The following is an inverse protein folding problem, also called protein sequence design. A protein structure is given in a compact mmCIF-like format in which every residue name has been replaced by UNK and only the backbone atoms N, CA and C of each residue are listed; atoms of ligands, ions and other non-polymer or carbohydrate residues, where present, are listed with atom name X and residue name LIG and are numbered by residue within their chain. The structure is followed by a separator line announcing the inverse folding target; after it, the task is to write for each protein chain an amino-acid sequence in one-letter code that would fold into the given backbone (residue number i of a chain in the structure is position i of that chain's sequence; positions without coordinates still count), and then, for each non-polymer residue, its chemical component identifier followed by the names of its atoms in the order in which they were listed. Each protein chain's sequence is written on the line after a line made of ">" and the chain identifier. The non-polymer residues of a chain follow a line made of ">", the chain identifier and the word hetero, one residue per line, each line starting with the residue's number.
data_IF_653001472903
#
_entry.id   IF_653001472903
#
_cell.length_a   1.000
_cell.length_b   1.000
_cell.length_c   1.000
_cell.angle_alpha   90.00
_cell.angle_beta   90.00
_cell.angle_gamma   90.00
#
_symmetry.space_group_name_H-M   'P 1'
#
loop_
_entity.id
_entity.type
_entity.pdbx_description
1 polymer ?
#
# COMPACT_ATOMS: atom_id res chain seq x y z
N UNK A 1 -12.77 -24.53 -4.56
CA UNK A 1 -11.79 -23.52 -3.52
C UNK A 1 -11.10 -24.77 -2.68
N UNK A 2 -9.90 -23.80 -2.22
CA UNK A 2 -9.24 -24.91 -1.39
C UNK A 2 -9.15 -23.65 -0.27
N UNK A 3 -9.61 -24.41 1.40
CA UNK A 3 -9.13 -23.59 2.55
C UNK A 3 -7.31 -23.17 2.80
N UNK A 4 -6.56 -22.08 2.22
CA UNK A 4 -5.23 -22.35 3.05
C UNK A 4 -4.89 -21.15 4.04
N UNK A 5 -4.23 -21.46 4.58
CA UNK A 5 -3.42 -20.49 5.73
C UNK A 5 -2.51 -19.29 4.67
N UNK A 6 -2.52 -17.80 5.20
CA UNK A 6 -2.01 -16.93 4.70
C UNK A 6 -0.18 -17.47 5.00
N UNK A 7 0.38 -17.73 5.58
CA UNK A 7 1.97 -18.04 5.95
C UNK A 7 2.16 -19.01 4.41
N UNK A 8 1.34 -20.07 4.25
CA UNK A 8 1.39 -21.26 3.44
C UNK A 8 1.94 -20.80 2.23
N UNK A 9 1.11 -19.87 1.75
CA UNK A 9 1.21 -19.46 -0.24
C UNK A 9 1.41 -17.86 0.04
N UNK A 10 2.20 -17.04 1.13
CA UNK A 10 2.98 -15.73 1.46
C UNK A 10 3.69 -16.08 2.20
N UNK A 11 4.95 -15.15 1.48
CA UNK A 11 6.12 -15.06 2.19
C UNK A 11 6.26 -13.62 2.35
N UNK A 12 7.34 -13.37 2.96
CA UNK A 12 7.70 -11.77 3.39
C UNK A 12 9.11 -11.77 3.03
N UNK A 13 9.34 -11.67 2.42
CA UNK A 13 10.73 -11.09 1.79
C UNK A 13 11.68 -10.37 2.12
N UNK A 14 12.81 -10.97 2.94
CA UNK A 14 14.01 -10.07 4.21
C UNK A 14 14.92 -9.83 3.34
N UNK A 15 15.14 -8.99 1.98
CA UNK A 15 16.55 -8.67 1.42
C UNK A 15 16.97 -7.64 2.00
N UNK A 16 18.04 -7.13 2.57
CA UNK A 16 18.23 -6.23 3.12
C UNK A 16 19.57 -5.32 2.50
N UNK A 17 19.72 -4.03 2.76
CA UNK A 17 20.68 -3.45 1.72
C UNK A 17 21.64 -2.88 3.27
N UNK A 18 23.02 -3.22 2.66
CA UNK A 18 23.86 -2.51 3.40
C UNK A 18 24.41 -1.10 2.98
N UNK A 19 23.90 -0.33 4.47
CA UNK A 19 23.42 1.15 4.13
C UNK A 19 24.68 2.07 4.03
N UNK A 20 25.72 1.39 3.81
CA UNK A 20 27.23 2.30 3.45
C UNK A 20 27.36 1.73 2.05
N UNK A 21 26.44 0.99 1.37
CA UNK A 21 26.61 0.76 0.00
C UNK A 21 25.24 0.62 -0.69
N UNK A 22 24.30 1.77 -0.11
CA UNK A 22 22.85 1.56 -0.85
C UNK A 22 22.73 1.99 -2.64
N UNK A 23 22.79 1.02 -3.04
CA UNK A 23 22.38 0.77 -4.90
C UNK A 23 21.19 1.81 -5.21
N UNK A 24 20.46 2.24 -4.25
CA UNK A 24 18.83 2.64 -4.43
C UNK A 24 18.47 4.11 -4.39
N UNK A 25 18.15 4.70 -5.05
CA UNK A 25 17.77 5.97 -5.12
C UNK A 25 16.66 6.82 -4.55
N UNK A 26 15.35 5.67 -4.01
CA UNK A 26 14.44 5.81 -3.51
C UNK A 26 13.79 4.89 -2.09
N UNK A 27 13.29 5.79 -1.28
CA UNK A 27 12.81 5.03 -0.35
C UNK A 27 10.93 5.02 -0.40
N UNK A 28 10.48 4.00 0.85
CA UNK A 28 9.02 4.53 0.94
C UNK A 28 8.70 4.32 2.51
N UNK A 29 8.34 5.23 2.98
CA UNK A 29 7.90 5.45 4.17
C UNK A 29 6.18 5.03 4.60
N UNK A 30 5.94 4.85 5.72
CA UNK A 30 5.05 4.41 6.00
C UNK A 30 3.44 5.47 5.67
N UNK A 31 3.81 7.14 5.74
CA UNK A 31 3.61 8.05 5.74
C UNK A 31 3.26 8.20 4.14
N UNK A 32 4.21 7.18 2.87
CA UNK A 32 4.14 7.71 1.54
C UNK A 32 2.88 6.60 0.69
N UNK A 33 2.48 5.65 2.00
CA UNK A 33 1.63 4.83 2.02
C UNK A 33 0.28 5.46 2.24
N UNK A 34 -0.76 5.89 1.40
CA UNK A 34 -2.38 6.32 1.99
C UNK A 34 -3.39 4.64 2.49
N UNK A 35 -3.79 5.46 3.47
CA UNK A 35 -4.85 4.06 3.85
C UNK A 35 -5.34 3.77 2.73
N UNK A 36 -6.28 2.45 3.15
CA UNK A 36 -6.88 1.37 1.52
C UNK A 36 -6.40 1.68 -0.05
N UNK A 37 -5.27 2.72 -0.36
CA UNK A 37 -4.63 2.95 -1.94
C UNK A 37 -3.18 2.06 -2.13
N UNK A 38 -3.84 1.34 -2.93
CA UNK A 38 -2.50 -0.04 -3.87
C UNK A 38 -2.13 1.13 -4.53
N UNK A 39 -1.62 2.12 -4.83
CA UNK A 39 -0.83 3.22 -5.14
C UNK A 39 0.11 3.65 -4.47
N UNK A 40 1.76 3.93 -4.86
CA UNK A 40 2.40 5.01 -4.05
C UNK A 40 2.66 6.15 -4.98
N UNK A 41 2.37 6.97 -4.62
CA UNK A 41 1.93 8.36 -4.60
C UNK A 41 3.01 9.11 -4.57
N UNK A 42 3.74 8.77 -3.57
CA UNK A 42 4.76 9.44 -3.22
C UNK A 42 6.01 8.41 -2.49
N UNK A 43 7.36 9.44 -2.77
CA UNK A 43 8.47 8.18 -2.39
C UNK A 43 9.74 9.84 -1.78
N UNK A 44 10.25 9.07 -0.88
CA UNK A 44 11.21 9.67 -0.80
C UNK A 44 12.73 9.53 -1.52
N UNK A 45 13.59 10.65 -1.34
CA UNK A 45 14.99 10.34 -1.80
C UNK A 45 16.42 10.28 -1.09
N UNK A 46 17.02 9.08 -1.42
CA UNK A 46 18.16 9.02 0.13
C UNK A 46 18.91 10.42 -0.70
N UNK A 47 19.28 10.76 -1.72
CA UNK A 47 20.43 12.05 -1.86
C UNK A 47 19.74 13.31 -1.78
N UNK A 48 18.64 13.66 -1.16
CA UNK A 48 17.97 14.71 -0.47
C UNK A 48 17.29 14.75 0.95
N UNK A 49 17.15 13.65 1.33
CA UNK A 49 17.04 13.57 2.95
C UNK A 49 17.46 12.56 3.58
N UNK A 50 17.26 12.87 4.76
CA UNK A 50 18.20 12.34 5.95
C UNK A 50 17.06 11.24 6.64
N UNK A 51 17.79 9.60 5.93
CA UNK A 51 16.99 8.79 6.07
C UNK A 51 17.22 8.04 6.93
N UNK A 52 16.25 7.53 8.33
CA UNK A 52 16.73 7.36 9.56
C UNK A 52 17.34 5.67 9.29
N UNK A 53 17.91 4.96 10.24
CA UNK A 53 18.17 3.17 10.44
C UNK A 53 17.32 2.25 10.30
N UNK A 54 16.33 2.56 10.02
CA UNK A 54 15.30 1.82 9.80
C UNK A 54 15.00 1.49 8.37
N UNK A 55 15.60 2.21 7.20
CA UNK A 55 15.26 2.27 5.83
C UNK A 55 16.43 1.06 5.23
N UNK A 56 16.19 -0.24 5.45
CA UNK A 56 17.29 -1.34 5.10
C UNK A 56 16.75 -2.52 4.12
N UNK A 57 15.11 -2.34 4.15
CA UNK A 57 14.37 -4.05 3.56
C UNK A 57 14.26 -3.24 2.52
N UNK A 58 14.42 -4.23 0.93
CA UNK A 58 14.74 -3.96 -0.39
C UNK A 58 13.31 -4.52 -0.92
N UNK A 59 12.54 -3.78 -1.47
CA UNK A 59 11.11 -4.22 -2.37
C UNK A 59 11.08 -3.77 -3.68
N UNK A 60 10.60 -4.56 -4.42
CA UNK A 60 11.02 -4.41 -6.40
C UNK A 60 9.31 -4.29 -6.96
N UNK A 61 9.50 -4.30 -8.36
CA UNK A 61 8.26 -4.12 -8.70
C UNK A 61 6.99 -5.49 -8.30
N UNK A 62 5.87 -4.89 -8.60
CA UNK A 62 4.85 -6.22 -8.22
C UNK A 62 4.86 -7.01 -6.59
N UNK A 63 5.67 -6.31 -5.99
CA UNK A 63 5.63 -6.74 -4.40
C UNK A 63 4.83 -5.79 -3.61
N UNK A 64 4.60 -6.27 -2.58
CA UNK A 64 3.44 -6.05 -1.76
C UNK A 64 3.95 -5.25 -1.06
N UNK A 65 3.55 -4.14 -0.48
CA UNK A 65 4.08 -3.09 0.99
C UNK A 65 3.09 -3.36 2.17
N UNK A 66 3.23 -3.52 2.89
CA UNK A 66 2.90 -3.71 4.26
C UNK A 66 2.91 -3.52 5.63
N UNK A 67 2.49 -2.24 5.88
CA UNK A 67 2.60 -0.76 7.15
C UNK A 67 2.47 -2.32 8.43
N UNK A 68 3.47 -2.92 8.84
CA UNK A 68 3.27 -3.81 9.87
C UNK A 68 2.42 -3.06 11.25
N UNK A 69 2.29 -1.98 11.25
CA UNK A 69 2.18 -0.89 12.46
C UNK A 69 1.24 -0.32 12.12
N UNK A 70 0.23 0.12 13.54
CA UNK A 70 -1.53 0.45 13.20
C UNK A 70 -2.14 -0.49 11.93
N UNK A 71 -2.44 -1.28 11.95
CA UNK A 71 -2.36 -2.31 10.50
C UNK A 71 -4.22 -1.26 10.62
N UNK A 72 -4.82 -0.70 11.56
CA UNK A 72 -6.35 -0.32 10.84
C UNK A 72 -6.08 0.59 10.08
N UNK A 73 -5.13 0.92 9.96
CA UNK A 73 -4.92 2.32 8.60
C UNK A 73 -4.96 1.85 7.63
N UNK A 74 -4.77 0.39 7.23
CA UNK A 74 -4.38 -0.38 6.06
C UNK A 74 -4.07 -0.16 4.77
N UNK A 75 -2.65 0.25 5.44
CA UNK A 75 -1.66 1.21 4.50
C UNK A 75 -0.92 -0.58 3.49
N UNK A 76 -1.45 -0.50 2.45
CA UNK A 76 -1.05 -1.74 1.38
C UNK A 76 -0.82 -0.87 0.00
N UNK A 77 0.08 -1.22 -0.07
CA UNK A 77 0.81 -0.57 -1.85
C UNK A 77 1.45 -1.68 -2.32
N UNK A 78 1.03 -1.70 -3.63
CA UNK A 78 1.91 -2.75 -4.93
C UNK A 78 3.06 -1.33 -5.28
N UNK A 79 4.17 -2.18 -5.05
CA UNK A 79 5.61 -1.54 -5.67
C UNK A 79 5.48 -1.27 -7.12
N UNK A 80 5.78 -0.20 -7.61
CA UNK A 80 5.79 -0.09 -9.50
C UNK A 80 6.90 0.68 -9.78
N UNK A 81 7.96 0.43 -8.86
CA UNK A 81 9.52 0.86 -8.65
C UNK A 81 9.81 -0.14 -7.90
N UNK A 82 11.43 0.02 -7.92
CA UNK A 82 12.93 -0.78 -6.59
C UNK A 82 12.76 0.22 -6.21
N UNK A 83 13.03 -0.05 -4.73
CA UNK A 83 13.54 0.62 -3.67
C UNK A 83 13.68 0.05 -2.08
N UNK A 84 13.24 1.12 -1.27
CA UNK A 84 14.07 0.58 0.64
C UNK A 84 12.93 1.08 1.20
N UNK A 85 12.74 -0.12 2.02
CA UNK A 85 11.54 0.42 2.89
C UNK A 85 11.59 0.43 4.21
N UNK A 86 10.88 0.93 5.18
CA UNK A 86 11.50 0.73 6.61
C UNK A 86 11.42 -0.66 6.73
N UNK A 87 11.91 -1.23 8.06
CA UNK A 87 12.45 -2.73 8.38
C UNK A 87 10.70 -2.91 9.28
N UNK A 88 9.75 -1.91 9.56
CA UNK A 88 8.65 -2.38 9.70
C UNK A 88 7.58 -2.23 8.78
N UNK A 89 7.93 -2.42 7.79
CA UNK A 89 7.13 -2.45 6.70
C UNK A 89 7.44 -4.24 5.87
N UNK A 90 6.10 -4.82 5.68
CA UNK A 90 6.43 -6.35 5.00
C UNK A 90 6.36 -6.09 3.54
N UNK A 91 7.69 -6.29 3.07
CA UNK A 91 7.48 -6.73 1.40
C UNK A 91 6.82 -8.38 0.94
N UNK A 92 5.54 -8.44 0.72
CA UNK A 92 4.71 -9.60 0.83
C UNK A 92 5.05 -10.01 -0.93
N UNK A 93 5.47 -11.46 -0.90
CA UNK A 93 4.73 -11.99 -2.13
C UNK A 93 4.20 -13.42 -1.96
N UNK A 94 3.57 -13.57 -3.46
CA UNK A 94 3.00 -15.25 -3.47
C UNK A 94 4.21 -16.33 -3.60
N UNK A 95 4.15 -17.25 -2.70
CA UNK A 95 5.30 -18.52 -2.78
C UNK A 95 6.01 -18.75 -4.16
N UNK A 96 3.88 -19.38 -4.76
CA UNK A 96 4.19 -20.13 -5.90
C UNK A 96 3.10 -19.31 -6.50
N UNK A 97 3.61 -18.42 -7.73
CA UNK A 97 2.36 -17.90 -8.88
C UNK A 97 1.91 -18.73 -9.95
N UNK A 98 1.91 -19.79 -9.36
CA UNK A 98 1.14 -20.50 -10.33
C UNK A 98 0.18 -21.75 -9.26
N UNK A 99 0.02 -20.98 -8.13
CA UNK A 99 -0.96 -21.70 -7.43
C UNK A 99 -1.73 -20.64 -6.95
N UNK A 100 -0.92 -19.31 -6.97
CA UNK A 100 -1.23 -18.07 -6.42
C UNK A 100 -1.03 -16.54 -7.18
N UNK A 101 -2.16 -16.05 -7.73
CA UNK A 101 -2.08 -14.80 -8.39
C UNK A 101 -1.91 -13.80 -7.45
N UNK A 102 -0.39 -12.96 -8.09
CA UNK A 102 0.37 -11.96 -6.75
C UNK A 102 -0.41 -11.17 -6.77
N UNK A 103 -1.17 -10.69 -8.28
CA UNK A 103 -2.17 -9.40 -7.90
C UNK A 103 -3.51 -9.82 -7.14
N UNK A 104 -3.94 -10.64 -6.71
CA UNK A 104 -4.78 -11.15 -5.88
C UNK A 104 -4.80 -10.65 -4.51
N UNK A 105 -3.42 -10.67 -4.05
CA UNK A 105 -2.78 -10.96 -2.79
C UNK A 105 -3.24 -9.25 -1.87
N UNK A 106 -3.22 -7.95 -2.24
CA UNK A 106 -3.24 -7.02 -1.69
C UNK A 106 -5.18 -6.56 -1.90
N UNK A 107 -5.67 -7.52 -2.20
CA UNK A 107 -7.23 -6.87 -2.36
C UNK A 107 -8.08 -8.53 -0.96
N UNK A 108 -6.90 -9.69 -0.72
CA UNK A 108 -7.70 -10.24 0.10
C UNK A 108 -6.73 -9.77 1.31
N UNK A 109 -5.60 -8.67 1.40
CA UNK A 109 -5.22 -7.96 2.67
C UNK A 109 -6.02 -6.77 2.48
N UNK A 110 -6.91 -6.08 2.12
CA UNK A 110 -7.76 -5.11 2.01
C UNK A 110 -9.19 -5.49 2.18
N UNK A 111 -9.57 -7.14 2.65
CA UNK A 111 -10.48 -7.59 2.77
C UNK A 111 -11.34 -7.54 4.53
N UNK A 112 -12.22 -7.53 4.51
CA UNK A 112 -12.70 -7.08 6.17
C UNK A 112 -11.91 -8.24 7.14
N UNK A 113 -11.88 -9.21 6.77
CA UNK A 113 -11.54 -10.15 7.40
C UNK A 113 -10.19 -10.59 7.98
N UNK A 114 -9.31 -10.11 6.61
CA UNK A 114 -7.70 -9.78 6.80
C UNK A 114 -7.88 -8.81 8.19
N UNK A 115 -8.50 -7.66 7.62
CA UNK A 115 -7.90 -6.61 8.24
C UNK A 115 -8.80 -6.79 10.11
N UNK A 116 -9.67 -7.62 10.48
CA UNK A 116 -10.79 -7.88 11.15
C UNK A 116 -9.67 -8.62 12.05
N UNK A 117 -9.02 -9.78 11.78
CA UNK A 117 -7.57 -10.31 11.94
C UNK A 117 -6.55 -9.70 12.03
N UNK A 118 -6.05 -8.67 11.44
CA UNK A 118 -4.77 -8.49 11.81
C UNK A 118 -4.53 -7.33 13.03
N UNK A 119 -5.58 -6.74 13.03
CA UNK A 119 -6.19 -5.99 14.27
C UNK A 119 -6.16 -6.60 15.47
N UNK A 120 -6.98 -7.73 15.16
CA UNK A 120 -7.07 -8.41 16.63
C UNK A 120 -5.54 -8.90 16.80
N UNK A 121 -5.10 -9.32 16.39
CA UNK A 121 -3.33 -9.85 16.45
C UNK A 121 -2.69 -8.73 16.86
N UNK A 122 -2.88 -7.73 16.45
CA UNK A 122 -1.76 -6.71 16.92
C UNK A 122 -1.31 -6.50 18.45
N UNK A 123 -0.15 -5.81 19.01
CA UNK A 123 0.50 -5.65 20.13
C UNK A 123 0.74 -4.47 20.35
N UNK A 124 0.68 -4.28 21.51
CA UNK A 124 1.01 -2.77 22.26
C UNK A 124 -0.51 -1.95 21.35
N UNK A 125 -0.14 -0.91 22.88
CA UNK A 125 -1.06 0.21 22.85
C UNK A 125 -1.18 1.87 22.12
N UNK A 126 0.03 1.92 22.33
CA UNK A 126 0.40 3.50 21.76
C UNK A 126 0.64 3.45 19.91
N UNK A 127 1.52 2.43 19.27
CA UNK A 127 1.67 2.38 18.37
C UNK A 127 1.69 0.33 18.29
N UNK A 128 0.08 -0.13 18.08
CA UNK A 128 -0.13 -1.51 17.56
C UNK A 128 0.66 -1.43 16.48
N UNK A 129 1.51 -2.58 16.71
CA UNK A 129 1.89 -4.10 15.45
C UNK A 129 1.46 -5.00 15.28
N UNK A 130 1.92 -5.88 14.03
CA UNK A 130 1.53 -7.13 14.03
C UNK A 130 2.46 -7.59 13.25
N UNK A 131 3.43 -9.37 13.96
CA UNK A 131 4.38 -10.40 13.45
C UNK A 131 3.65 -10.51 11.89
N UNK A 132 4.51 -11.25 11.08
CA UNK A 132 4.47 -11.92 10.38
C UNK A 132 3.74 -13.26 10.86
N UNK A 133 4.07 -13.87 11.38
CA UNK A 133 3.43 -15.45 12.40
C UNK A 133 2.23 -14.90 12.82
N UNK A 134 1.90 -14.04 13.15
CA UNK A 134 0.33 -13.67 13.39
C UNK A 134 -0.32 -13.93 12.64
N UNK A 135 0.43 -13.02 11.02
CA UNK A 135 -0.67 -12.91 9.85
C UNK A 135 -0.98 -14.27 9.23
N UNK A 136 0.21 -15.03 9.44
CA UNK A 136 0.72 -16.37 8.82
C UNK A 136 -0.57 -17.57 8.35
N UNK A 137 -1.15 -17.56 10.38
CA UNK A 137 -2.29 -18.40 10.39
C UNK A 137 -3.63 -17.76 9.90
N UNK A 138 -3.40 -16.56 9.56
CA UNK A 138 -4.89 -16.62 8.57
C UNK A 138 -5.21 -16.85 7.41
N UNK A 139 -6.87 -17.94 7.86
CA UNK A 139 -7.70 -18.51 7.02
C UNK A 139 -8.20 -17.79 5.81
N UNK A 140 -8.17 -18.44 5.04
CA UNK A 140 -9.10 -17.67 3.51
C UNK A 140 -9.33 -18.77 2.69
N UNK A 141 -10.25 -18.78 1.79
CA UNK A 141 -10.75 -19.79 0.57
C UNK A 141 -9.87 -18.78 -0.30
N UNK A 142 -9.02 -20.00 -1.45
CA UNK A 142 -8.64 -19.64 -2.54
C UNK A 142 -9.19 -20.54 -3.42
N UNK A 143 -9.83 -19.74 -4.57
CA UNK A 143 -10.17 -19.94 -5.69
C UNK A 143 -9.30 -21.04 -6.86
N UNK A 144 -9.82 -21.57 -8.09
CA UNK A 144 -8.51 -22.41 -8.51
C UNK A 144 -7.96 -20.82 -9.58
N UNK A 145 -7.00 -21.18 -9.68
CA UNK A 145 -5.84 -20.14 -10.65
C UNK A 145 -6.82 -19.33 -11.78
N UNK A 146 -7.52 -20.23 -12.77
CA UNK A 146 -8.01 -19.56 -14.04
C UNK A 146 -9.33 -18.43 -13.15
N UNK A 147 -10.05 -19.02 -11.78
CA UNK A 147 -10.98 -18.17 -11.77
C UNK A 147 -10.34 -16.55 -10.81
N UNK A 148 -8.65 -16.90 -10.04
CA UNK A 148 -8.03 -15.94 -9.42
C UNK A 148 -8.05 -14.86 -10.81
N UNK A 149 -7.62 -15.20 -11.71
CA UNK A 149 -6.89 -14.39 -12.91
C UNK A 149 -8.25 -13.31 -13.32
N UNK A 150 -9.64 -14.19 -13.22
CA UNK A 150 -10.80 -13.49 -13.65
C UNK A 150 -11.37 -12.12 -12.52
N UNK A 151 -11.58 -12.92 -11.71
CA UNK A 151 -11.74 -12.14 -10.19
C UNK A 151 -10.52 -10.80 -9.91
N UNK A 152 -9.36 -10.90 -10.28
CA UNK A 152 -8.24 -10.00 -10.42
C UNK A 152 -8.37 -8.86 -11.33
N UNK A 153 -8.53 -9.83 -12.80
CA UNK A 153 -9.07 -8.42 -13.48
C UNK A 153 -10.47 -7.39 -13.36
N UNK A 154 -11.44 -8.31 -12.96
CA UNK A 154 -12.00 -7.29 -12.55
C UNK A 154 -12.00 -6.18 -10.59
N UNK A 155 -11.48 -6.87 -10.02
CA UNK A 155 -10.97 -6.22 -9.41
C UNK A 155 -10.05 -4.82 -9.60
N UNK A 156 -9.15 -5.34 -10.68
CA UNK A 156 -8.63 -4.16 -10.63
C UNK A 156 -8.60 -2.99 -11.56
N UNK A 157 -9.53 -3.74 -12.33
CA UNK A 157 -10.90 -2.68 -13.28
C UNK A 157 -11.29 -1.56 -12.40
N UNK A 158 -11.96 -2.32 -11.39
CA UNK A 158 -12.91 -1.90 -10.25
C UNK A 158 -12.17 -0.61 -9.38
N UNK A 159 -11.00 -0.77 -9.37
CA UNK A 159 -9.77 -0.04 -8.13
C UNK A 159 -9.31 1.06 -9.16
N UNK A 160 -9.32 0.84 -10.62
CA UNK A 160 -8.96 2.19 -11.94
C UNK A 160 -9.90 2.97 -11.80
N UNK A 161 -10.99 2.30 -12.01
CA UNK A 161 -12.36 3.33 -11.84
C UNK A 161 -12.62 4.16 -10.53
N UNK A 162 -12.72 3.40 -9.71
CA UNK A 162 -12.21 4.26 -8.16
C UNK A 162 -11.25 5.23 -8.13
N UNK A 163 -10.42 5.12 -8.90
CA UNK A 163 -9.16 6.21 -8.72
C UNK A 163 -9.04 7.29 -9.49
N UNK A 164 -9.78 6.95 -10.58
CA UNK A 164 -10.10 7.86 -11.75
C UNK A 164 -11.26 8.82 -11.28
N UNK A 165 -12.31 8.34 -10.68
CA UNK A 165 -13.65 9.29 -9.69
C UNK A 165 -12.70 10.35 -8.86
N UNK A 166 -11.62 9.34 -8.07
CA UNK A 166 -11.02 10.58 -6.88
C UNK A 166 -10.30 11.67 -7.97
N UNK A 167 -9.87 11.05 -8.52
CA UNK A 167 -9.01 12.05 -10.03
C UNK A 167 -10.11 13.39 -10.23
N UNK A 168 -11.63 12.32 -10.71
CA UNK A 168 -12.43 13.90 -11.33
C UNK A 168 -12.75 14.49 -10.26
N UNK A 169 -12.91 14.02 -8.89
CA UNK A 169 -13.69 15.15 -8.01
C UNK A 169 -12.59 16.15 -7.79
N UNK A 170 -11.43 15.48 -7.17
CA UNK A 170 -9.91 16.82 -7.24
C UNK A 170 -10.23 17.71 -7.95
N UNK A 171 -10.05 17.42 -9.30
CA UNK A 171 -10.38 18.62 -10.68
C UNK A 171 -11.61 18.95 -10.46
N UNK A 172 -12.95 18.30 -10.22
CA UNK A 172 -14.20 19.28 -9.86
C UNK A 172 -13.87 20.71 -8.96
N UNK A 173 -13.77 19.90 -7.81
CA UNK A 173 -13.01 20.86 -6.56
C UNK A 173 -12.14 22.14 -7.12
N UNK A 174 -11.32 21.67 -7.67
CA UNK A 174 -9.78 22.86 -8.45
C UNK A 174 -10.59 24.03 -9.41
N UNK A 175 -11.52 23.14 -10.10
CA UNK A 175 -12.24 24.15 -11.44
C UNK A 175 -13.46 25.43 -10.61
N UNK A 176 -13.82 24.66 -9.68
CA UNK A 176 -15.35 25.19 -8.57
C UNK A 176 -14.16 26.53 -8.10
N UNK A 177 -12.96 26.30 -7.59
CA UNK A 177 -12.33 27.34 -6.74
C UNK A 177 -12.16 28.13 -7.82
N UNK A 178 -11.12 27.84 -8.71
CA UNK A 178 -10.87 28.80 -9.57
C UNK A 178 -12.07 29.79 -10.09
N UNK A 179 -12.83 29.39 -10.85
CA UNK A 179 -13.73 29.84 -11.21
C UNK A 179 -14.21 31.21 -10.20
N UNK A 180 -14.71 30.49 -8.86
CA UNK A 180 -15.10 31.05 -7.86
C UNK A 180 -13.89 32.21 -7.91
N UNK A 181 -12.73 32.19 -7.71
CA UNK A 181 -11.52 33.51 -7.43
C UNK A 181 -11.83 33.96 -9.46
N UNK A 182 -11.93 33.74 -10.22
CA UNK A 182 -11.70 34.25 -11.22
C UNK A 182 -13.24 35.22 -11.15
N UNK A 183 -14.71 35.24 -10.62
CA UNK A 183 -15.74 35.67 -10.89
C UNK A 183 -15.69 36.94 -9.65
N UNK A 184 -15.21 36.22 -8.22
CA UNK A 184 -15.34 37.24 -7.29
C UNK A 184 -14.01 37.80 -6.78
N UNK A 185 -12.88 37.50 -7.35
CA UNK A 185 -11.86 37.27 -6.69
C UNK A 185 -11.26 36.62 -5.85
N UNK A 186 -10.12 36.69 -5.17
CA UNK A 186 -9.49 35.96 -4.02
C UNK A 186 -9.89 36.57 -2.64
N UNK A 187 -10.31 35.66 -2.04
CA UNK A 187 -11.09 36.44 -0.71
C UNK A 187 -9.89 36.81 0.28
N UNK A 188 -9.02 36.40 0.17
CA UNK A 188 -7.75 36.77 0.97
C UNK A 188 -6.85 37.85 0.58
N UNK A 189 -6.84 38.22 -0.24
CA UNK A 189 -6.15 39.21 -1.36
C UNK A 189 -6.98 40.49 -1.60
N UNK A 190 -8.09 40.04 -1.41
CA UNK A 190 -9.50 41.24 -1.79
C UNK A 190 -9.26 41.87 -3.02
N UNK A 191 -8.43 41.39 -3.76
CA UNK A 191 -8.02 41.55 -5.25
C UNK A 191 -9.11 42.32 -5.83
N UNK A 192 -10.31 42.43 -5.72
CA UNK A 192 -11.54 42.63 -6.47
C UNK A 192 -12.35 43.97 -5.51
N UNK A 193 -11.73 44.24 -4.20
CA UNK A 193 -12.38 45.63 -3.17
C UNK A 193 -13.46 45.46 -2.76
N UNK A 194 -14.06 44.15 -2.37
CA UNK A 194 -15.27 43.92 -2.08
C UNK A 194 -15.61 43.57 -0.62
#
# INVERSE_FOLDING_TARGET
>A
MSRVKFGDVVKDVKINIDRLNNPYEYYVAGDHMDSEDLTIHRKGCFTTDDVGPAFIRVFKPGQILYGSRRTYLKKIAVADFEGVCANTTFVFETKDPHAFEQRLLPFIMLSKDFTTWSIAKSKGSTNPYVLFSDLADFEFELPPLEEQKVLVDKLWAAYRLKEAYKKLLVATDEMVKSQFIEMFGNPVTNTKGW
#
